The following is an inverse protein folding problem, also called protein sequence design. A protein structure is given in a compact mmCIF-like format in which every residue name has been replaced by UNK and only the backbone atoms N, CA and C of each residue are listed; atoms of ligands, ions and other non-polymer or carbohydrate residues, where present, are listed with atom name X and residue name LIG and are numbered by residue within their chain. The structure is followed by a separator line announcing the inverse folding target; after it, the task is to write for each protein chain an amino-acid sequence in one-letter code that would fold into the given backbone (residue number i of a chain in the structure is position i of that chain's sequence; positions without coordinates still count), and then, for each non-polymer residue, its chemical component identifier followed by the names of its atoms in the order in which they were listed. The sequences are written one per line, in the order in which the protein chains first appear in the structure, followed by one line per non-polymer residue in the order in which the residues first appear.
data_IF_795165956079
#
_entry.id   IF_795165956079
#
_cell.length_a   1.000
_cell.length_b   1.000
_cell.length_c   1.000
_cell.angle_alpha   90.00
_cell.angle_beta   90.00
_cell.angle_gamma   90.00
#
_symmetry.space_group_name_H-M   'P 1'
#
loop_
_entity.id
_entity.type
_entity.pdbx_description
1 polymer ?
#
# COMPACT_ATOMS: atom_id res chain seq x y z
N UNK A 1 17.51 3.77 17.05
CA UNK A 1 16.76 2.78 15.89
C UNK A 1 15.87 4.06 14.82
N UNK A 2 15.82 4.30 13.52
CA UNK A 2 15.85 5.43 12.65
C UNK A 2 14.19 4.95 12.36
N UNK A 3 13.28 5.96 12.43
CA UNK A 3 11.67 5.59 11.24
C UNK A 3 12.07 6.17 10.20
N UNK A 4 11.47 5.63 9.29
CA UNK A 4 11.13 6.37 8.10
C UNK A 4 9.71 6.18 7.42
N UNK A 5 9.18 7.41 7.27
CA UNK A 5 7.82 8.14 6.74
C UNK A 5 7.52 7.29 5.14
N UNK A 6 6.59 5.99 5.21
CA UNK A 6 6.52 5.82 3.80
C UNK A 6 5.50 5.91 3.28
N UNK A 7 4.22 6.44 4.00
CA UNK A 7 3.14 7.18 3.68
C UNK A 7 3.18 8.13 3.06
N UNK A 8 1.91 8.66 2.17
CA UNK A 8 1.55 9.98 1.46
C UNK A 8 0.23 10.86 2.38
N UNK A 9 0.46 11.99 2.98
CA UNK A 9 -0.18 12.84 3.61
C UNK A 9 -1.68 12.56 2.87
N UNK A 10 -2.72 12.32 3.40
CA UNK A 10 -3.82 12.43 3.20
C UNK A 10 -4.76 13.94 3.08
N UNK A 11 -5.03 14.33 2.07
CA UNK A 11 -5.04 15.77 1.54
C UNK A 11 -6.58 15.44 1.20
N UNK A 12 -6.93 16.93 0.64
CA UNK A 12 -8.41 17.00 -0.41
C UNK A 12 -7.80 17.05 -1.90
N UNK A 13 -6.84 17.30 -1.97
CA UNK A 13 -6.28 17.49 -3.52
C UNK A 13 -5.51 16.23 -3.73
N UNK A 14 -5.41 15.15 -3.11
CA UNK A 14 -4.33 13.89 -3.00
C UNK A 14 -4.27 12.84 -4.47
N UNK A 15 -3.35 12.75 -5.52
CA UNK A 15 -3.97 12.03 -6.29
C UNK A 15 -5.03 10.50 -5.80
N UNK A 16 -6.00 9.95 -6.85
CA UNK A 16 -6.65 8.89 -6.61
C UNK A 16 -7.13 8.62 -8.11
N UNK A 17 -7.12 6.99 -7.92
CA UNK A 17 -7.60 6.54 -9.23
C UNK A 17 -8.34 6.67 -9.81
N UNK A 18 -8.47 6.91 -11.15
CA UNK A 18 -8.70 7.57 -12.20
C UNK A 18 -10.79 7.39 -12.39
N UNK A 19 -11.61 8.26 -12.14
CA UNK A 19 -12.76 8.02 -11.60
C UNK A 19 -13.52 7.53 -10.17
N UNK A 20 -12.21 7.84 -9.19
CA UNK A 20 -12.53 7.50 -8.07
C UNK A 20 -12.82 9.33 -7.71
N UNK A 21 -14.03 9.69 -6.59
CA UNK A 21 -14.07 10.68 -6.07
C UNK A 21 -12.83 10.91 -4.83
N UNK A 22 -12.39 12.38 -5.02
CA UNK A 22 -11.41 12.80 -3.88
C UNK A 22 -11.83 12.64 -2.84
N UNK A 23 -10.86 12.70 -2.18
CA UNK A 23 -11.04 12.71 -0.14
C UNK A 23 -11.88 14.24 -0.09
N UNK A 24 -12.56 14.32 1.06
CA UNK A 24 -12.84 15.26 1.30
C UNK A 24 -12.36 15.28 2.60
N UNK A 25 -11.82 16.26 3.33
CA UNK A 25 -11.39 16.43 4.51
C UNK A 25 -12.07 18.13 5.36
N UNK A 26 -13.26 17.83 6.00
CA UNK A 26 -13.89 19.04 6.47
C UNK A 26 -13.56 19.43 8.11
N UNK A 27 -13.66 20.21 8.68
CA UNK A 27 -13.24 21.09 9.87
C UNK A 27 -14.90 20.70 10.61
N UNK A 28 -14.99 19.59 10.98
CA UNK A 28 -16.19 19.37 12.04
C UNK A 28 -16.36 20.23 12.93
N UNK A 29 -15.21 20.41 13.84
CA UNK A 29 -15.20 21.42 15.10
C UNK A 29 -13.83 22.12 15.29
N UNK A 30 -13.71 23.20 15.64
CA UNK A 30 -12.97 24.16 15.82
C UNK A 30 -12.13 24.37 17.48
N UNK A 31 -11.05 24.80 18.05
CA UNK A 31 -11.04 24.85 19.49
C UNK A 31 -12.03 25.72 20.29
N UNK A 32 -12.42 27.21 19.03
CA UNK A 32 -12.70 28.17 19.97
C UNK A 32 -14.72 27.43 19.93
N UNK A 33 -15.00 27.10 18.86
CA UNK A 33 -16.57 26.23 18.64
C UNK A 33 -16.55 25.29 19.67
N UNK A 34 -15.64 24.23 20.16
CA UNK A 34 -16.07 23.00 20.53
C UNK A 34 -15.06 22.75 22.01
N UNK A 35 -14.26 23.46 22.35
CA UNK A 35 -12.85 23.09 23.15
C UNK A 35 -11.78 22.15 22.53
N UNK A 36 -12.19 21.62 21.41
CA UNK A 36 -11.65 20.48 20.52
C UNK A 36 -10.98 20.76 19.17
N UNK A 37 -10.42 20.21 17.94
CA UNK A 37 -10.71 20.49 16.93
C UNK A 37 -10.88 19.09 16.17
N UNK A 38 -11.75 18.88 15.55
CA UNK A 38 -12.10 17.39 14.60
C UNK A 38 -12.46 17.63 13.08
N UNK A 39 -11.96 16.55 12.83
CA UNK A 39 -11.89 16.64 11.50
C UNK A 39 -13.20 15.04 10.78
N UNK A 40 -13.72 15.92 9.75
CA UNK A 40 -14.95 14.65 9.31
C UNK A 40 -13.80 14.42 7.77
N UNK A 41 -13.75 12.78 7.67
CA UNK A 41 -13.46 12.54 6.60
C UNK A 41 -14.02 11.80 5.77
N UNK A 42 -14.42 12.15 4.28
CA UNK A 42 -15.14 10.88 3.47
C UNK A 42 -14.13 10.86 2.09
N UNK A 43 -13.93 9.49 2.28
CA UNK A 43 -13.25 9.31 1.52
C UNK A 43 -13.40 7.34 1.02
N UNK A 44 -12.90 7.45 0.15
CA UNK A 44 -12.72 5.83 -0.65
C UNK A 44 -11.76 4.67 0.64
N UNK A 45 -11.72 3.89 0.73
CA UNK A 45 -11.27 2.89 1.91
C UNK A 45 -9.61 2.93 0.91
N UNK A 46 -9.75 2.46 -0.08
CA UNK A 46 -8.67 2.38 -1.48
C UNK A 46 -8.05 3.93 -1.54
N UNK A 47 -7.38 4.40 -0.79
CA UNK A 47 -7.43 6.00 -1.30
C UNK A 47 -5.86 6.32 -0.70
N UNK A 48 -4.89 6.84 -1.33
CA UNK A 48 -3.33 6.97 -0.65
C UNK A 48 -2.65 5.45 -0.09
N UNK A 49 -2.20 5.90 0.65
CA UNK A 49 -1.00 4.47 1.44
C UNK A 49 -2.03 4.07 2.06
N UNK A 50 -2.61 2.36 2.18
CA UNK A 50 -3.75 1.62 2.50
C UNK A 50 -2.92 0.05 2.47
N UNK A 51 -3.95 -0.98 3.09
CA UNK A 51 -4.05 -2.26 3.05
C UNK A 51 -5.22 -2.33 2.91
N UNK A 52 -4.59 -3.43 1.46
CA UNK A 52 -6.17 -4.98 1.05
C UNK A 52 -6.23 -5.61 1.97
N UNK A 53 -7.44 -6.01 2.58
CA UNK A 53 -8.01 -7.69 3.04
C UNK A 53 -8.62 -8.32 1.62
N UNK A 54 -8.29 -9.73 1.56
CA UNK A 54 -8.28 -10.74 0.89
C UNK A 54 -10.11 -10.68 0.15
N UNK A 55 -10.53 -9.71 1.29
CA UNK A 55 -11.99 -9.39 0.89
C UNK A 55 -12.49 -9.01 -0.16
N UNK A 56 -11.50 -7.95 -0.24
CA UNK A 56 -11.22 -6.88 -1.37
C UNK A 56 -11.57 -7.83 -2.84
N UNK A 57 -11.08 -8.74 -3.31
CA UNK A 57 -11.08 -9.21 -4.53
C UNK A 57 -11.64 -10.83 -4.72
N UNK A 58 -11.84 -11.39 -3.16
CA UNK A 58 -12.17 -12.99 -3.15
C UNK A 58 -13.51 -12.61 -2.05
N UNK A 59 -14.81 -12.65 -2.63
CA UNK A 59 -16.02 -12.67 -1.84
C UNK A 59 -16.08 -13.60 -0.58
N UNK A 60 -16.90 -13.67 0.21
CA UNK A 60 -16.60 -14.20 1.87
C UNK A 60 -15.63 -14.26 2.40
N UNK A 61 -14.33 -13.64 1.72
CA UNK A 61 -12.89 -13.87 2.25
C UNK A 61 -12.72 -13.21 3.69
N UNK A 62 -11.77 -12.93 4.29
CA UNK A 62 -11.20 -12.15 5.75
C UNK A 62 -11.59 -10.68 4.98
N UNK A 63 -11.55 -10.08 6.42
CA UNK A 63 -11.75 -8.54 5.94
C UNK A 63 -10.69 -7.99 7.13
N UNK A 64 -10.06 -7.46 7.33
CA UNK A 64 -9.32 -6.29 8.16
C UNK A 64 -9.58 -6.51 10.02
N UNK A 65 -10.68 -6.75 10.03
CA UNK A 65 -11.14 -6.13 11.25
C UNK A 65 -11.00 -7.72 11.68
N UNK A 66 -10.97 -8.94 11.23
CA UNK A 66 -11.05 -10.28 11.61
C UNK A 66 -9.70 -10.29 11.55
N UNK A 67 -8.20 -9.71 11.07
CA UNK A 67 -6.90 -10.06 11.03
C UNK A 67 -6.27 -9.89 12.72
N UNK A 68 -5.78 -10.17 13.41
CA UNK A 68 -4.99 -10.72 14.64
C UNK A 68 -3.76 -9.24 14.37
N UNK A 69 -3.93 -8.53 15.11
CA UNK A 69 -2.70 -7.07 15.57
C UNK A 69 -1.15 -7.43 15.07
N UNK A 70 -1.21 -8.52 15.22
CA UNK A 70 0.05 -9.06 14.78
C UNK A 70 0.74 -9.68 13.37
N UNK A 71 -0.19 -9.27 12.76
CA UNK A 71 -0.76 -9.70 11.19
C UNK A 71 0.17 -8.21 10.44
N UNK A 72 0.27 -6.79 11.41
CA UNK A 72 0.64 -5.95 11.06
C UNK A 72 2.33 -5.32 11.28
N UNK A 73 3.02 -6.30 12.15
CA UNK A 73 4.13 -6.15 12.48
C UNK A 73 4.88 -7.32 12.49
N UNK A 74 6.29 -6.49 11.83
CA UNK A 74 7.26 -7.72 12.04
C UNK A 74 8.63 -7.28 10.79
N UNK A 75 9.18 -8.51 10.41
CA UNK A 75 10.81 -7.88 9.88
C UNK A 75 10.31 -7.77 8.50
N UNK A 76 10.91 -6.26 7.73
CA UNK A 76 10.47 -6.55 6.32
C UNK A 76 11.87 -6.79 5.64
N UNK A 77 11.81 -7.08 4.28
CA UNK A 77 12.42 -7.29 3.03
C UNK A 77 12.75 -6.19 2.13
N UNK A 78 13.08 -5.36 1.74
CA UNK A 78 13.11 -4.60 0.66
C UNK A 78 13.90 -5.00 -1.02
N UNK A 79 13.08 -5.71 -1.39
CA UNK A 79 13.55 -5.64 -2.78
C UNK A 79 13.94 -4.97 -3.45
N UNK A 80 14.75 -4.58 -4.23
CA UNK A 80 14.80 -3.73 -5.56
C UNK A 80 14.64 -4.09 -6.14
N UNK A 81 13.41 -3.22 -7.09
CA UNK A 81 12.37 -3.73 -8.38
C UNK A 81 12.89 -2.46 -9.33
N UNK A 82 13.53 -1.67 -9.25
CA UNK A 82 13.96 0.34 -10.10
C UNK A 82 14.29 -0.71 -11.39
N UNK A 83 13.51 -0.06 -12.27
CA UNK A 83 14.18 -0.27 -13.49
C UNK A 83 13.63 -1.62 -14.21
N UNK A 84 12.67 -2.45 -13.40
CA UNK A 84 12.39 -3.28 -14.28
C UNK A 84 10.66 -3.19 -14.27
N UNK A 85 10.41 -3.67 -15.96
CA UNK A 85 8.78 -3.29 -16.63
C UNK A 85 8.16 -4.84 -16.05
N UNK A 86 8.55 -5.91 -15.29
CA UNK A 86 7.98 -6.61 -14.94
C UNK A 86 9.04 -7.50 -13.82
N UNK A 87 7.98 -7.66 -12.69
CA UNK A 87 8.92 -8.22 -11.36
C UNK A 87 9.14 -9.99 -11.94
N UNK A 88 10.39 -10.11 -12.05
CA UNK A 88 10.10 -11.84 -12.47
C UNK A 88 10.37 -12.93 -11.72
N UNK A 89 10.36 -13.93 -11.53
CA UNK A 89 10.43 -15.28 -10.69
C UNK A 89 11.99 -15.32 -10.62
N UNK A 90 12.79 -14.74 -11.58
CA UNK A 90 14.60 -15.16 -11.45
C UNK A 90 14.95 -14.01 -10.65
N UNK A 91 14.49 -12.53 -10.35
CA UNK A 91 14.71 -11.90 -9.40
C UNK A 91 14.54 -12.21 -8.00
N UNK A 92 13.06 -12.68 -7.61
CA UNK A 92 12.85 -13.38 -6.33
C UNK A 92 13.78 -14.26 -5.30
N UNK A 93 14.05 -15.41 -6.27
CA UNK A 93 14.53 -16.88 -5.66
C UNK A 93 16.31 -16.30 -6.13
N UNK A 94 16.90 -15.23 -6.25
CA UNK A 94 18.03 -14.86 -6.22
C UNK A 94 18.29 -13.84 -4.87
N UNK A 95 17.03 -13.78 -4.20
CA UNK A 95 17.32 -13.10 -2.28
C UNK A 95 15.74 -14.41 -1.80
N UNK A 96 15.47 -15.54 -2.07
CA UNK A 96 15.02 -16.54 -1.67
C UNK A 96 14.63 -16.65 -0.35
N UNK A 97 16.45 -16.90 -0.01
CA UNK A 97 16.48 -17.11 1.58
C UNK A 97 15.43 -15.74 2.54
N UNK A 98 16.41 -14.47 2.45
CA UNK A 98 15.77 -13.48 2.59
C UNK A 98 14.61 -13.47 2.62
N UNK A 99 13.93 -13.72 1.74
CA UNK A 99 12.10 -13.47 1.59
C UNK A 99 11.32 -14.31 2.27
N UNK A 100 11.94 -15.40 2.08
CA UNK A 100 11.33 -16.80 3.77
C UNK A 100 11.60 -16.43 4.96
N UNK A 101 12.51 -15.56 5.01
CA UNK A 101 12.75 -15.15 6.83
C UNK A 101 12.31 -14.02 6.93
N UNK A 102 11.51 -13.07 6.23
CA UNK A 102 10.62 -12.39 6.33
C UNK A 102 9.43 -12.11 6.42
N UNK A 103 8.71 -11.23 7.35
CA UNK A 103 7.41 -11.75 7.26
C UNK A 103 6.58 -10.40 6.47
N UNK A 104 7.27 -9.82 5.80
CA UNK A 104 6.90 -8.73 4.89
C UNK A 104 7.70 -8.38 3.59
N UNK A 105 7.26 -8.91 2.79
CA UNK A 105 8.17 -8.38 1.19
C UNK A 105 7.53 -7.14 0.75
N UNK A 106 8.33 -5.94 0.53
CA UNK A 106 8.46 -4.61 0.07
C UNK A 106 9.07 -4.88 -1.05
N UNK A 107 8.57 -4.67 -2.63
CA UNK A 107 8.74 -4.05 -3.98
C UNK A 107 9.07 -2.77 -3.99
N UNK A 108 10.23 -2.34 -3.89
CA UNK A 108 10.92 -0.81 -3.87
C UNK A 108 11.11 -0.86 -5.97
N UNK A 109 9.81 -0.51 -6.62
CA UNK A 109 9.94 -0.04 -7.59
C UNK A 109 10.22 1.29 -8.20
N UNK A 110 10.41 2.09 -6.94
CA UNK A 110 10.50 3.47 -7.52
C UNK A 110 9.61 4.29 -8.32
N UNK A 111 8.19 3.79 -8.63
CA UNK A 111 6.78 4.19 -8.76
C UNK A 111 6.69 5.75 -8.50
N UNK A 112 7.27 5.44 -6.99
CA UNK A 112 6.73 7.01 -6.55
C UNK A 112 6.74 8.14 -7.31
N UNK A 113 8.35 7.89 -7.86
CA UNK A 113 8.43 8.87 -8.37
C UNK A 113 7.47 9.63 -9.27
N UNK A 114 6.51 9.12 -10.15
CA UNK A 114 5.45 9.44 -10.85
C UNK A 114 4.08 10.00 -9.81
N UNK A 115 4.14 9.84 -8.53
CA UNK A 115 3.26 10.38 -7.53
C UNK A 115 2.41 11.34 -7.83
N UNK A 116 1.39 11.99 -8.61
CA UNK A 116 0.91 13.02 -8.46
C UNK A 116 0.51 13.72 -10.14
N UNK A 117 1.09 12.76 -10.88
CA UNK A 117 1.28 12.67 -12.45
C UNK A 117 0.40 11.44 -13.30
N UNK A 118 -0.44 11.52 -14.52
CA UNK A 118 -1.50 10.81 -14.68
C UNK A 118 -0.25 9.77 -14.99
N UNK A 119 0.77 9.85 -15.53
CA UNK A 119 2.06 8.37 -15.52
C UNK A 119 2.19 7.31 -14.21
N UNK A 120 1.45 7.87 -13.28
CA UNK A 120 1.59 7.23 -11.88
C UNK A 120 0.47 5.71 -12.36
N UNK A 121 -0.49 6.05 -12.62
CA UNK A 121 -1.24 5.01 -12.99
C UNK A 121 -1.21 3.89 -14.54
N UNK A 122 -0.21 4.02 -15.21
CA UNK A 122 0.26 3.29 -16.48
C UNK A 122 1.21 2.54 -16.06
N UNK A 123 1.55 1.78 -16.94
CA UNK A 123 2.94 1.17 -17.10
C UNK A 123 3.78 0.84 -16.17
N UNK A 124 2.77 0.84 -14.53
CA UNK A 124 3.68 0.80 -13.38
C UNK A 124 4.03 -1.23 -13.75
N UNK A 125 5.56 -1.56 -12.51
CA UNK A 125 5.82 -2.64 -12.79
C UNK A 125 5.09 -3.63 -12.02
N UNK A 126 4.64 -4.79 -12.64
CA UNK A 126 3.86 -6.16 -12.09
C UNK A 126 4.65 -7.46 -11.87
N UNK A 127 3.92 -7.73 -11.01
CA UNK A 127 4.68 -9.29 -10.67
C UNK A 127 3.90 -10.01 -12.24
N UNK A 128 5.44 -11.19 -12.53
CA UNK A 128 4.98 -12.29 -13.68
C UNK A 128 3.79 -13.09 -12.82
N UNK A 129 3.19 -14.14 -13.69
CA UNK A 129 2.30 -15.34 -13.02
C UNK A 129 3.15 -16.24 -12.19
N UNK A 130 4.32 -16.27 -12.48
CA UNK A 130 5.25 -17.06 -11.77
C UNK A 130 5.78 -16.33 -10.61
N UNK A 131 5.81 -15.56 -10.89
CA UNK A 131 6.29 -14.43 -9.24
C UNK A 131 4.99 -14.36 -8.11
N UNK A 132 4.09 -14.18 -9.00
CA UNK A 132 2.86 -14.28 -8.48
C UNK A 132 2.67 -15.61 -7.36
N UNK A 133 2.35 -17.07 -8.05
CA UNK A 133 2.59 -18.26 -7.72
C UNK A 133 3.69 -17.82 -6.75
N UNK A 134 4.82 -17.95 -6.37
CA UNK A 134 5.99 -18.18 -5.88
C UNK A 134 5.28 -17.35 -4.50
N UNK A 135 5.12 -15.67 -4.74
CA UNK A 135 4.51 -15.08 -2.96
C UNK A 135 3.62 -15.58 -2.57
N UNK A 136 2.39 -16.25 -3.22
CA UNK A 136 1.59 -16.72 -2.89
C UNK A 136 1.81 -17.99 -1.77
N UNK A 137 2.55 -18.91 -2.08
CA UNK A 137 2.94 -20.08 -1.77
C UNK A 137 4.20 -19.79 -0.48
N UNK A 138 4.47 -18.55 0.40
CA UNK A 138 5.22 -17.99 0.59
C UNK A 138 4.52 -18.34 1.92
N UNK A 139 5.20 -19.27 3.46
CA UNK A 139 4.67 -19.20 4.92
C UNK A 139 3.44 -17.96 5.32
#
# INVERSE_FOLDING_TARGET
MTAHELTHTIRNDMPVYPGTEQPRLTTACTIDQCGYRETLLHMFSHTGTHMDAPAHMIDGALTLDGCGADRFVGRGFVLDCRGQAQIRLDLLLRHEAAIRDADFLLFCTGWDQYWGTDAYYEGFPCLTEEAARFVAGLP
#
